data_IF_716842014932
#
_entry.id   IF_716842014932
#
_cell.length_a   1.000
_cell.length_b   1.000
_cell.length_c   1.000
_cell.angle_alpha   90.00
_cell.angle_beta   90.00
_cell.angle_gamma   90.00
#
_symmetry.space_group_name_H-M   'P 1'
#
loop_
_entity.id
_entity.type
_entity.pdbx_description
1 polymer ?
#
# COMPACT_ATOMS: atom_id res chain seq x y z
N UNK A 1 43.39 37.32 -19.50
CA UNK A 1 42.38 35.95 -18.69
C UNK A 1 41.40 36.43 -17.77
N UNK A 2 40.15 36.50 -18.32
CA UNK A 2 39.27 36.15 -17.79
C UNK A 2 38.46 35.09 -16.54
N UNK A 3 38.25 35.53 -15.44
CA UNK A 3 38.03 34.73 -14.56
C UNK A 3 36.83 33.44 -15.32
N UNK A 4 36.74 32.16 -15.04
CA UNK A 4 35.89 31.73 -15.49
C UNK A 4 34.84 31.57 -14.25
N UNK A 5 33.46 31.37 -14.84
CA UNK A 5 32.07 31.68 -13.68
C UNK A 5 32.27 30.28 -13.41
N UNK A 6 31.99 30.38 -11.98
CA UNK A 6 31.19 28.79 -11.14
C UNK A 6 29.70 29.02 -11.22
N UNK A 7 29.42 27.92 -11.65
CA UNK A 7 28.14 28.08 -12.22
C UNK A 7 27.83 26.93 -10.33
N UNK A 8 26.80 27.85 -9.84
CA UNK A 8 26.18 27.69 -8.84
C UNK A 8 25.30 26.86 -8.96
N UNK A 9 24.70 25.11 -8.27
CA UNK A 9 24.24 24.39 -8.57
C UNK A 9 22.87 24.91 -8.17
N UNK A 10 21.96 24.58 -8.98
CA UNK A 10 20.52 24.82 -9.56
C UNK A 10 19.79 24.11 -7.52
N UNK A 11 19.42 25.20 -7.27
CA UNK A 11 18.97 24.74 -6.09
C UNK A 11 17.28 24.60 -7.00
N UNK A 12 16.87 23.39 -6.89
CA UNK A 12 15.48 22.84 -7.10
C UNK A 12 14.90 23.29 -5.63
N UNK A 13 14.01 24.70 -5.70
CA UNK A 13 13.30 25.36 -5.07
C UNK A 13 11.94 24.35 -4.88
N UNK A 14 12.15 23.54 -3.89
CA UNK A 14 10.60 23.03 -3.73
C UNK A 14 9.35 23.51 -3.47
N UNK A 15 9.11 24.08 -4.49
CA UNK A 15 7.49 24.49 -4.47
C UNK A 15 7.02 23.64 -3.43
N UNK A 16 6.66 24.25 -2.07
CA UNK A 16 5.89 24.02 -1.02
C UNK A 16 4.18 24.07 -1.39
N UNK A 17 3.90 22.96 -2.48
CA UNK A 17 2.76 22.88 -3.25
C UNK A 17 2.40 21.45 -2.72
N UNK A 18 1.21 21.17 -3.19
CA UNK A 18 0.26 20.11 -3.13
C UNK A 18 0.79 19.11 -4.10
N UNK A 19 1.78 18.31 -2.76
CA UNK A 19 2.84 17.05 -2.97
C UNK A 19 2.01 15.58 -3.43
N UNK A 20 1.06 15.51 -2.62
CA UNK A 20 0.24 13.78 -2.59
C UNK A 20 -0.87 13.64 -3.70
N UNK A 21 -0.99 12.53 -4.40
CA UNK A 21 -1.72 12.29 -5.39
C UNK A 21 -2.44 10.99 -4.57
N UNK A 22 -3.66 10.16 -4.37
CA UNK A 22 -4.13 9.29 -4.30
C UNK A 22 -5.19 8.76 -5.43
N UNK A 23 -5.10 6.98 -4.83
CA UNK A 23 -6.12 6.63 -5.69
C UNK A 23 -6.81 5.75 -4.87
N UNK A 24 -7.88 6.00 -4.93
CA UNK A 24 -9.06 4.70 -4.85
C UNK A 24 -9.74 3.93 -5.69
N UNK A 25 -9.38 2.70 -5.65
CA UNK A 25 -10.45 2.15 -6.43
C UNK A 25 -11.97 1.20 -5.86
N UNK A 26 -12.88 1.53 -6.58
CA UNK A 26 -14.21 1.10 -6.28
C UNK A 26 -14.62 0.00 -7.08
N UNK A 27 -15.24 -1.26 -6.56
CA UNK A 27 -16.25 -1.82 -6.76
C UNK A 27 -17.68 -2.36 -6.00
N UNK A 28 -18.67 -1.94 -6.67
CA UNK A 28 -20.07 -1.56 -5.67
C UNK A 28 -19.80 -1.07 -4.75
N UNK A 29 -19.04 -0.49 -4.25
CA UNK A 29 -18.55 0.33 -3.10
C UNK A 29 -19.96 1.06 -2.39
N UNK A 30 -20.09 1.07 -0.92
CA UNK A 30 -21.16 1.66 -0.46
C UNK A 30 -20.57 3.07 -0.28
N UNK A 31 -21.77 3.75 -0.22
CA UNK A 31 -21.14 5.26 -1.00
C UNK A 31 -21.02 6.02 0.67
N UNK A 32 -21.72 5.39 1.73
CA UNK A 32 -21.31 5.82 3.18
C UNK A 32 -19.85 5.17 3.36
N UNK A 33 -19.16 4.10 2.75
CA UNK A 33 -17.81 3.82 3.41
C UNK A 33 -16.97 4.85 2.53
N UNK A 34 -17.50 5.50 1.42
CA UNK A 34 -16.58 6.30 0.20
C UNK A 34 -16.66 7.49 1.01
N UNK A 35 -18.01 8.37 1.36
CA UNK A 35 -17.72 9.63 1.91
C UNK A 35 -16.93 9.59 3.37
N UNK A 36 -16.97 8.45 4.06
CA UNK A 36 -16.09 8.76 5.43
C UNK A 36 -14.80 8.50 5.10
N UNK A 37 -14.16 7.95 4.23
CA UNK A 37 -13.01 7.78 3.83
C UNK A 37 -12.46 9.40 2.79
N UNK A 38 -13.40 9.95 2.44
CA UNK A 38 -13.33 11.17 1.76
C UNK A 38 -12.72 12.07 3.12
N UNK A 39 -13.87 12.06 3.73
CA UNK A 39 -13.42 12.63 5.33
C UNK A 39 -11.63 13.07 5.74
N UNK A 40 -11.34 11.90 5.36
CA UNK A 40 -9.77 11.46 5.75
C UNK A 40 -9.21 12.46 4.98
N UNK A 41 -9.56 12.83 3.95
CA UNK A 41 -8.98 13.27 2.44
C UNK A 41 -8.58 14.93 2.44
N UNK A 42 -9.35 15.74 3.65
CA UNK A 42 -9.51 17.12 3.62
C UNK A 42 -8.01 17.28 4.04
N UNK A 43 -6.77 17.28 3.37
CA UNK A 43 -5.32 18.09 3.65
C UNK A 43 -4.85 18.95 2.72
N UNK A 44 -4.15 19.95 2.93
CA UNK A 44 -3.56 21.26 1.99
C UNK A 44 -2.89 20.30 1.07
N UNK A 45 -2.27 19.22 1.74
CA UNK A 45 -1.01 18.42 0.94
C UNK A 45 -1.55 17.59 -0.38
N UNK A 46 -3.37 17.46 -0.24
CA UNK A 46 -3.71 16.71 -1.65
C UNK A 46 -3.76 17.51 -2.63
N UNK A 47 -3.14 16.86 -3.64
CA UNK A 47 -3.17 18.01 -5.46
C UNK A 47 -4.25 17.17 -5.98
N UNK A 48 -4.58 15.82 -5.75
CA UNK A 48 -5.58 14.94 -6.73
C UNK A 48 -6.06 13.77 -6.16
N UNK A 49 -7.52 13.51 -6.50
CA UNK A 49 -7.87 11.80 -5.88
C UNK A 49 -8.57 11.44 -7.18
N UNK A 50 -7.83 10.69 -7.66
CA UNK A 50 -8.31 9.64 -8.54
C UNK A 50 -9.67 8.24 -8.09
N UNK A 51 -10.69 8.80 -8.33
CA UNK A 51 -11.49 7.53 -8.03
C UNK A 51 -11.50 6.74 -9.36
N UNK A 52 -10.87 5.23 -9.27
CA UNK A 52 -10.85 4.16 -10.20
C UNK A 52 -12.15 3.15 -10.10
N UNK A 53 -13.27 3.60 -10.62
CA UNK A 53 -14.51 2.54 -10.32
C UNK A 53 -14.52 1.71 -11.62
N UNK A 54 -14.53 0.19 -10.91
CA UNK A 54 -15.02 -0.98 -11.71
C UNK A 54 -15.53 -1.62 -11.88
N UNK A 55 -16.92 -0.96 -11.25
CA UNK A 55 -18.64 -1.03 -11.41
C UNK A 55 -19.10 0.11 -12.09
N UNK A 56 -18.94 0.99 -12.35
CA UNK A 56 -19.10 1.98 -12.96
C UNK A 56 -20.24 2.36 -13.03
N UNK A 57 -20.58 2.53 -11.64
CA UNK A 57 -21.96 3.09 -10.96
C UNK A 57 -21.82 4.47 -11.22
N UNK A 58 -23.04 5.12 -11.15
CA UNK A 58 -23.58 6.67 -11.78
C UNK A 58 -23.88 7.11 -10.03
N UNK A 59 -24.14 6.83 -8.90
CA UNK A 59 -23.65 7.42 -7.47
C UNK A 59 -22.66 7.82 -7.49
N UNK A 60 -21.47 6.95 -7.39
CA UNK A 60 -19.73 7.17 -7.42
C UNK A 60 -19.24 8.37 -8.22
N UNK A 61 -20.19 8.32 -9.29
CA UNK A 61 -19.38 9.38 -10.24
C UNK A 61 -20.41 10.39 -10.11
N UNK A 62 -21.49 10.58 -10.06
CA UNK A 62 -21.82 12.04 -9.26
C UNK A 62 -21.27 12.48 -7.65
N UNK A 63 -21.26 11.53 -7.10
CA UNK A 63 -20.35 12.13 -6.02
C UNK A 63 -19.18 12.62 -6.00
N UNK A 64 -18.18 11.71 -6.97
CA UNK A 64 -16.98 12.42 -7.27
C UNK A 64 -16.99 14.12 -8.03
N UNK A 65 -18.14 14.17 -8.41
CA UNK A 65 -18.36 15.77 -9.38
C UNK A 65 -18.39 16.48 -7.98
N UNK A 66 -18.72 16.27 -7.18
CA UNK A 66 -18.70 17.26 -5.71
C UNK A 66 -17.81 17.93 -5.27
N UNK A 67 -16.25 17.16 -6.05
CA UNK A 67 -15.20 17.49 -5.48
C UNK A 67 -14.08 18.14 -6.45
N UNK A 68 -13.42 19.44 -6.58
CA UNK A 68 -13.19 20.49 -7.61
C UNK A 68 -11.59 19.32 -7.69
N UNK A 69 -10.87 18.32 -6.79
CA UNK A 69 -9.52 18.01 -7.10
C UNK A 69 -10.06 16.84 -7.08
N UNK A 70 -11.19 15.67 -7.71
CA UNK A 70 -11.35 14.31 -7.40
C UNK A 70 -11.07 14.05 -9.21
N UNK A 71 -10.97 12.85 -9.21
CA UNK A 71 -11.08 12.99 -11.14
C UNK A 71 -11.60 11.31 -10.94
N UNK A 72 -13.04 11.09 -11.68
CA UNK A 72 -13.46 9.87 -11.84
C UNK A 72 -12.70 9.18 -13.23
N UNK A 73 -12.56 8.25 -12.84
CA UNK A 73 -12.22 7.41 -13.64
C UNK A 73 -13.04 5.60 -14.32
N UNK A 74 -13.81 6.06 -14.95
CA UNK A 74 -14.98 4.65 -15.29
C UNK A 74 -14.03 4.08 -15.66
N UNK A 75 -14.01 2.35 -15.29
CA UNK A 75 -13.05 0.95 -15.94
C UNK A 75 -13.54 -0.04 -15.60
N UNK A 76 -13.50 -1.13 -16.60
CA UNK A 76 -13.67 -2.04 -16.37
C UNK A 76 -13.55 -2.91 -15.32
N UNK A 77 -13.52 -3.77 -14.03
CA UNK A 77 -13.06 -4.43 -13.54
C UNK A 77 -11.79 -5.73 -14.04
N UNK A 78 -10.62 -5.05 -14.00
CA UNK A 78 -9.29 -5.32 -14.86
C UNK A 78 -8.30 -5.84 -13.42
N UNK A 79 -9.11 -5.43 -12.22
CA UNK A 79 -8.25 -6.26 -11.07
C UNK A 79 -8.10 -4.69 -10.40
N UNK A 80 -7.50 -5.27 -8.97
CA UNK A 80 -7.07 -3.88 -7.94
C UNK A 80 -6.10 -3.47 -8.37
N UNK A 81 -4.98 -4.01 -8.56
CA UNK A 81 -3.54 -3.25 -9.13
C UNK A 81 -3.24 -2.33 -10.38
N UNK A 82 -3.75 -3.31 -11.22
CA UNK A 82 -4.21 -2.74 -12.82
C UNK A 82 -5.15 -1.48 -12.45
N UNK A 83 -5.90 -1.49 -11.72
CA UNK A 83 -6.91 0.13 -11.34
C UNK A 83 -6.06 0.77 -11.14
N UNK A 84 -4.96 0.70 -9.78
CA UNK A 84 -4.40 1.73 -9.18
C UNK A 84 -3.44 2.35 -10.33
N UNK A 85 -2.91 1.32 -10.94
CA UNK A 85 -1.69 1.49 -12.07
C UNK A 85 -2.28 3.03 -12.66
N UNK A 86 -4.04 3.29 -13.42
CA UNK A 86 -4.20 3.66 -14.12
C UNK A 86 -3.84 5.51 -13.74
N UNK A 87 -4.25 5.31 -12.61
CA UNK A 87 -3.97 6.67 -11.01
C UNK A 87 -2.75 6.66 -10.88
N UNK A 88 -1.83 5.83 -10.89
CA UNK A 88 -0.23 5.96 -10.43
C UNK A 88 0.37 6.57 -11.53
N UNK A 89 -0.22 6.29 -13.29
CA UNK A 89 0.28 6.51 -14.18
C UNK A 89 0.13 8.32 -14.64
N UNK A 90 -0.86 8.74 -13.83
CA UNK A 90 -1.55 10.32 -13.50
C UNK A 90 -0.80 11.11 -12.81
N UNK A 91 -0.60 10.24 -11.56
CA UNK A 91 0.23 10.85 -10.36
C UNK A 91 2.02 10.88 -11.23
N UNK A 92 1.83 10.34 -11.97
CA UNK A 92 3.62 10.71 -12.56
C UNK A 92 3.45 11.46 -13.40
N UNK A 93 2.62 11.71 -14.18
CA UNK A 93 2.56 12.82 -15.13
C UNK A 93 2.12 14.41 -14.67
N UNK A 94 1.33 14.13 -13.34
CA UNK A 94 1.15 15.36 -12.64
C UNK A 94 2.72 16.12 -11.89
N UNK A 95 3.71 15.33 -11.88
CA UNK A 95 5.07 15.71 -11.06
C UNK A 95 4.74 15.73 -9.46
N UNK A 96 3.83 14.74 -9.18
CA UNK A 96 3.85 14.49 -7.36
C UNK A 96 5.09 14.04 -7.22
N UNK A 97 5.30 14.21 -5.49
CA UNK A 97 6.37 13.65 -4.23
C UNK A 97 5.52 12.33 -4.42
N UNK A 98 4.61 12.24 -3.99
CA UNK A 98 4.13 11.52 -2.86
C UNK A 98 2.34 10.77 -4.07
N UNK A 99 2.63 9.09 -3.85
CA UNK A 99 0.97 8.70 -4.12
C UNK A 99 0.54 7.68 -2.88
N UNK A 100 -0.63 7.85 -2.97
CA UNK A 100 -1.83 6.56 -2.22
C UNK A 100 -2.18 5.76 -2.55
N UNK A 101 -2.12 4.73 -2.41
CA UNK A 101 -3.02 3.89 -2.61
C UNK A 101 -3.73 3.35 -1.83
N UNK A 102 -5.12 3.58 -1.42
CA UNK A 102 -6.12 3.88 -0.87
C UNK A 102 -7.20 2.76 -1.03
N UNK A 103 -8.03 1.91 0.41
CA UNK A 103 -9.22 1.34 0.25
C UNK A 103 -10.17 2.27 0.13
N UNK A 104 -11.35 1.71 -0.53
CA UNK A 104 -12.78 3.09 -0.04
C UNK A 104 -13.26 2.69 1.36
N UNK A 105 -12.37 1.55 1.94
CA UNK A 105 -13.01 1.10 3.60
C UNK A 105 -12.32 1.73 4.54
N UNK A 106 -11.26 2.50 4.26
CA UNK A 106 -9.90 3.34 5.32
C UNK A 106 -10.58 4.69 5.17
N UNK A 107 -10.56 5.38 6.78
CA UNK A 107 -10.33 6.52 7.33
C UNK A 107 -9.39 6.74 8.51
N UNK A 108 -9.27 8.19 8.81
CA UNK A 108 -8.10 8.47 9.59
C UNK A 108 -8.40 9.97 9.75
N UNK A 109 -7.42 10.64 10.07
CA UNK A 109 -7.74 12.17 10.86
C UNK A 109 -6.88 12.68 9.73
N UNK A 110 -7.18 13.53 9.46
CA UNK A 110 -6.41 14.55 8.50
C UNK A 110 -5.27 14.51 8.17
N UNK A 111 -4.70 15.26 9.43
CA UNK A 111 -3.19 15.31 9.66
C UNK A 111 -2.05 13.94 9.44
N UNK A 112 -2.74 13.07 9.44
CA UNK A 112 -2.07 11.55 9.35
C UNK A 112 -1.31 11.80 7.59
N UNK A 113 -1.69 12.28 7.07
CA UNK A 113 -1.31 12.61 5.48
C UNK A 113 -0.02 13.67 5.27
N UNK A 114 -0.23 14.55 6.39
CA UNK A 114 0.80 15.73 6.47
C UNK A 114 1.68 14.90 7.19
N UNK A 115 1.60 14.36 8.13
CA UNK A 115 2.93 13.43 8.75
C UNK A 115 3.65 12.55 8.42
N UNK A 116 2.70 11.46 7.34
CA UNK A 116 3.67 10.44 6.78
C UNK A 116 4.22 11.45 5.39
N UNK A 117 4.15 12.77 4.38
CA UNK A 117 5.03 13.43 3.92
C UNK A 117 6.05 14.02 4.62
N UNK A 118 5.97 14.65 6.02
CA UNK A 118 6.96 14.84 6.70
C UNK A 118 8.22 13.99 6.77
N UNK A 119 7.43 12.65 7.55
CA UNK A 119 8.00 11.53 7.71
C UNK A 119 9.16 11.00 6.25
N UNK A 120 8.31 11.24 5.33
CA UNK A 120 9.01 10.62 3.82
C UNK A 120 9.57 11.59 3.51
N UNK A 121 9.69 13.04 3.88
CA UNK A 121 10.53 14.55 3.53
C UNK A 121 11.96 13.85 3.91
N UNK A 122 12.02 13.49 5.65
CA UNK A 122 13.27 13.65 5.94
C UNK A 122 13.84 11.86 6.06
N UNK A 123 13.42 11.10 5.43
CA UNK A 123 13.99 9.75 5.06
C UNK A 123 14.01 9.65 3.54
N UNK A 124 14.83 10.05 2.94
CA UNK A 124 14.74 9.95 1.38
C UNK A 124 15.17 8.22 0.79
N UNK A 125 15.86 7.37 1.61
CA UNK A 125 16.02 6.43 1.54
C UNK A 125 14.73 5.31 2.07
N UNK A 126 13.28 5.64 2.17
CA UNK A 126 12.19 5.44 1.86
C UNK A 126 11.48 5.34 0.97
N UNK A 127 11.40 4.12 0.23
CA UNK A 127 9.93 4.43 -0.84
C UNK A 127 8.97 4.19 -0.36
N UNK A 128 8.57 3.29 0.69
CA UNK A 128 7.29 3.48 0.79
C UNK A 128 7.16 3.22 2.58
N UNK A 129 5.65 3.95 3.11
CA UNK A 129 5.84 3.60 4.39
C UNK A 129 4.20 3.31 4.34
N UNK A 130 3.81 2.82 5.81
CA UNK A 130 2.51 1.91 6.00
C UNK A 130 2.47 2.69 7.86
N UNK A 131 1.06 3.34 8.14
CA UNK A 131 1.17 3.51 9.86
C UNK A 131 0.33 2.33 10.33
N UNK A 132 0.39 2.88 11.15
CA UNK A 132 -0.35 1.47 12.44
C UNK A 132 -2.22 1.92 11.95
N UNK A 133 -2.54 0.15 11.26
CA UNK A 133 -4.06 -0.24 10.56
C UNK A 133 -4.30 -0.91 11.64
N UNK A 134 -5.51 -0.46 12.32
CA UNK A 134 -6.57 -0.83 13.18
C UNK A 134 -7.81 -1.35 12.51
N UNK A 135 -8.73 -2.18 13.30
CA UNK A 135 -10.39 -2.17 13.09
C UNK A 135 -10.79 -1.30 14.14
N UNK A 136 -12.28 -1.26 13.46
CA UNK A 136 -13.44 -0.07 13.88
C UNK A 136 -13.60 -0.43 15.19
N UNK A 137 -13.39 -1.47 15.90
CA UNK A 137 -13.54 -1.90 17.62
C UNK A 137 -11.89 -1.61 17.92
N UNK A 138 -10.89 -0.74 17.40
CA UNK A 138 -9.25 -0.77 18.09
C UNK A 138 -8.79 -2.03 17.77
N UNK A 139 -8.82 -3.31 17.76
CA UNK A 139 -8.12 -4.13 17.36
C UNK A 139 -6.87 -4.32 16.07
N UNK A 140 -5.86 -4.37 16.57
CA UNK A 140 -5.00 -4.25 15.70
C UNK A 140 -5.00 -4.86 14.59
N UNK A 141 -4.78 -4.71 13.46
CA UNK A 141 -4.37 -5.17 11.97
C UNK A 141 -3.08 -5.56 11.53
N UNK A 142 -2.56 -6.90 11.20
CA UNK A 142 -1.74 -7.40 11.10
C UNK A 142 -1.22 -6.93 9.60
N UNK A 143 -0.88 -5.66 9.55
CA UNK A 143 -0.81 -5.24 8.21
C UNK A 143 0.83 -5.19 7.26
N UNK A 144 1.86 -4.99 8.25
CA UNK A 144 3.17 -5.51 8.11
C UNK A 144 3.08 -6.57 8.45
N UNK A 145 3.93 -7.54 7.55
CA UNK A 145 4.07 -8.82 7.66
C UNK A 145 5.39 -9.69 7.24
N UNK A 146 5.90 -10.53 7.16
CA UNK A 146 7.27 -11.44 6.84
C UNK A 146 6.39 -11.78 5.26
N UNK A 147 7.46 -11.99 4.44
CA UNK A 147 7.03 -12.57 2.85
C UNK A 147 6.84 -13.91 3.18
N UNK A 148 5.50 -14.31 2.72
CA UNK A 148 5.03 -15.60 2.55
C UNK A 148 6.22 -16.65 1.82
N UNK A 149 5.49 -17.83 2.40
CA UNK A 149 5.79 -19.21 2.23
C UNK A 149 4.31 -19.68 1.52
N UNK A 150 4.47 -20.90 0.62
CA UNK A 150 3.32 -21.65 0.10
C UNK A 150 2.63 -21.90 1.23
N UNK A 151 3.49 -22.56 2.35
CA UNK A 151 2.71 -23.02 3.50
C UNK A 151 1.62 -22.04 4.00
N UNK A 152 2.59 -20.40 4.18
CA UNK A 152 0.98 -19.33 4.95
C UNK A 152 0.31 -19.29 3.83
N UNK A 153 0.00 -19.32 2.94
CA UNK A 153 -0.91 -18.58 2.17
C UNK A 153 -1.98 -19.56 2.09
N UNK A 154 -1.45 -21.20 1.54
CA UNK A 154 -2.72 -22.44 1.23
C UNK A 154 -2.91 -22.71 2.94
N UNK A 155 -1.75 -23.14 3.43
CA UNK A 155 -2.53 -23.76 5.21
C UNK A 155 -3.28 -22.85 5.86
N UNK A 156 -2.92 -21.31 5.81
CA UNK A 156 -3.99 -20.45 6.67
C UNK A 156 -5.63 -20.10 6.27
N UNK A 157 -5.84 -20.99 5.17
CA UNK A 157 -6.61 -20.74 4.63
C UNK A 157 -8.03 -22.12 4.74
N UNK A 158 -7.31 -23.30 4.42
CA UNK A 158 -7.74 -24.26 4.86
C UNK A 158 -7.57 -25.19 6.07
N UNK A 159 -6.74 -24.87 6.97
CA UNK A 159 -6.46 -25.58 8.12
C UNK A 159 -6.73 -24.28 9.38
N UNK A 160 -7.90 -25.62 10.19
CA UNK A 160 -8.18 -24.67 11.55
C UNK A 160 -7.10 -23.70 12.88
N UNK A 161 -7.71 -22.26 12.60
CA UNK A 161 -6.53 -21.32 13.57
C UNK A 161 -5.50 -22.34 14.44
N UNK A 162 -6.06 -23.20 14.93
CA UNK A 162 -5.56 -23.88 16.63
C UNK A 162 -3.74 -24.17 15.47
N UNK A 163 -4.34 -25.07 14.52
CA UNK A 163 -3.05 -25.94 13.82
C UNK A 163 -1.82 -24.51 13.69
N UNK A 164 -2.43 -23.53 13.00
CA UNK A 164 -1.40 -22.56 12.51
C UNK A 164 -1.24 -21.80 13.31
N UNK A 165 -0.89 -21.75 14.31
CA UNK A 165 -0.99 -20.81 15.37
C UNK A 165 0.17 -20.42 15.56
N UNK A 166 1.33 -21.10 15.78
CA UNK A 166 2.78 -20.53 15.54
C UNK A 166 3.12 -20.35 14.26
N UNK A 167 2.75 -21.02 12.80
CA UNK A 167 3.10 -20.30 11.97
C UNK A 167 2.95 -18.88 11.76
N UNK A 168 1.01 -18.53 11.86
CA UNK A 168 0.41 -17.31 12.17
C UNK A 168 1.43 -16.16 13.04
N UNK A 169 1.75 -16.77 14.09
CA UNK A 169 1.98 -16.06 14.99
C UNK A 169 3.21 -15.28 14.50
N UNK A 170 4.39 -16.07 13.89
CA UNK A 170 5.69 -15.43 13.31
C UNK A 170 5.71 -14.58 11.80
N UNK A 171 4.42 -15.37 10.81
CA UNK A 171 4.11 -14.88 9.92
C UNK A 171 3.53 -13.37 9.36
N UNK A 172 2.67 -12.77 10.45
CA UNK A 172 1.85 -12.24 10.89
C UNK A 172 2.81 -11.16 11.90
N UNK A 173 3.82 -11.16 12.71
CA UNK A 173 4.67 -10.22 13.11
C UNK A 173 4.24 -9.71 14.49
N UNK A 174 3.36 -11.50 15.28
CA UNK A 174 2.55 -10.99 16.71
C UNK A 174 3.17 -10.65 17.69
N UNK A 175 4.58 -10.95 17.42
CA UNK A 175 5.96 -11.13 18.24
C UNK A 175 6.03 -9.26 18.80
N UNK A 176 5.69 -8.46 17.40
CA UNK A 176 6.26 -7.23 17.65
C UNK A 176 5.23 -6.11 18.36
N UNK A 177 5.75 -5.54 19.08
CA UNK A 177 4.81 -4.72 19.86
C UNK A 177 4.62 -2.88 18.99
N UNK A 178 4.96 -3.12 18.09
CA UNK A 178 4.23 -2.42 16.79
C UNK A 178 4.08 0.07 17.54
N UNK A 179 5.12 -0.59 18.61
CA UNK A 179 5.79 0.74 19.04
C UNK A 179 6.95 1.34 18.65
N UNK A 180 7.61 1.13 17.89
CA UNK A 180 8.62 1.57 17.07
C UNK A 180 8.07 1.53 15.18
N UNK A 181 9.11 2.21 14.73
CA UNK A 181 9.31 2.00 13.08
C UNK A 181 9.79 0.21 13.06
N UNK A 182 9.68 0.10 11.71
CA UNK A 182 10.20 -1.35 11.02
C UNK A 182 10.80 -1.13 10.16
N UNK A 183 11.71 -1.97 9.38
CA UNK A 183 11.97 -1.76 7.89
C UNK A 183 11.51 -3.59 7.23
N UNK A 184 9.85 -3.37 6.93
CA UNK A 184 9.60 -5.06 6.66
C UNK A 184 9.15 -5.13 4.65
N UNK A 185 9.24 -6.31 4.19
CA UNK A 185 9.02 -6.61 2.79
C UNK A 185 7.78 -6.84 2.30
N UNK A 186 6.79 -6.75 3.15
CA UNK A 186 5.55 -7.08 3.09
C UNK A 186 4.82 -6.05 3.88
N UNK A 187 3.95 -5.20 3.38
CA UNK A 187 2.75 -4.46 3.71
C UNK A 187 1.40 -4.84 2.90
N UNK A 188 0.18 -4.48 3.71
CA UNK A 188 -1.07 -4.66 3.17
C UNK A 188 -1.00 -3.73 2.32
N UNK A 189 -2.20 -3.98 1.04
CA UNK A 189 -2.67 -3.08 -0.20
C UNK A 189 -3.57 -1.82 0.48
N UNK A 190 -4.02 -2.32 1.70
CA UNK A 190 -5.19 -1.02 1.84
C UNK A 190 -5.07 0.31 2.19
N UNK A 191 -3.76 0.51 2.95
CA UNK A 191 -2.69 1.80 2.70
C UNK A 191 -1.48 1.98 2.76
N UNK A 192 -0.71 1.98 1.30
CA UNK A 192 0.32 2.24 0.79
C UNK A 192 0.68 4.01 0.29
N UNK A 193 1.58 4.33 1.20
CA UNK A 193 1.82 5.74 0.66
C UNK A 193 3.67 5.63 0.49
N UNK A 194 3.21 6.00 -1.37
CA UNK A 194 4.66 5.28 -1.65
C UNK A 194 5.34 7.08 -2.41
N UNK A 195 6.65 6.93 -2.37
CA UNK A 195 7.41 7.88 -3.29
C UNK A 195 7.52 7.60 -4.69
N UNK A 196 6.49 8.24 -5.79
CA UNK A 196 6.23 8.86 -7.06
C UNK A 196 8.00 8.32 -7.77
N UNK A 197 9.10 8.62 -7.31
CA UNK A 197 10.26 8.29 -8.23
C UNK A 197 10.51 7.16 -8.14
N UNK A 198 10.20 6.33 -6.77
CA UNK A 198 10.71 4.90 -6.45
C UNK A 198 9.87 4.34 -7.66
N UNK A 199 8.70 4.51 -7.93
CA UNK A 199 7.42 3.71 -8.52
C UNK A 199 7.86 3.89 -10.12
N UNK A 200 8.69 4.88 -10.13
CA UNK A 200 9.27 5.14 -11.83
C UNK A 200 10.70 3.98 -11.89
N UNK A 201 11.29 3.62 -10.73
CA UNK A 201 12.51 2.96 -10.60
C UNK A 201 11.65 1.28 -10.64
N UNK A 202 10.97 1.11 -9.81
CA UNK A 202 11.15 -0.45 -9.83
C UNK A 202 9.92 -1.03 -10.63
N UNK A 203 8.99 0.31 -11.13
CA UNK A 203 7.68 -0.21 -12.05
C UNK A 203 6.60 -0.15 -11.11
N UNK A 204 5.23 -0.13 -11.32
CA UNK A 204 3.99 -0.42 -11.24
C UNK A 204 3.29 -1.68 -10.76
N UNK A 205 2.30 -1.91 -10.18
CA UNK A 205 1.93 -3.35 -9.90
C UNK A 205 2.08 -4.00 -10.88
N UNK A 206 2.22 -5.63 -10.78
CA UNK A 206 1.98 -6.31 -11.99
C UNK A 206 0.85 -6.52 -11.90
N UNK A 207 0.06 -5.72 -13.03
CA UNK A 207 -1.06 -6.83 -13.84
C UNK A 207 -1.59 -8.43 -13.94
N UNK A 208 -0.65 -8.74 -14.00
CA UNK A 208 -0.61 -10.32 -13.75
C UNK A 208 -1.89 -10.89 -12.85
N UNK A 209 -1.73 -9.83 -11.66
CA UNK A 209 -2.51 -10.38 -10.75
C UNK A 209 -3.58 -9.53 -10.68
N UNK A 210 -4.56 -10.22 -10.69
CA UNK A 210 -6.03 -9.37 -10.54
C UNK A 210 -6.44 -9.10 -9.03
N UNK A 211 -5.70 -9.82 -8.05
CA UNK A 211 -6.29 -9.42 -6.58
C UNK A 211 -5.58 -10.46 -5.79
N UNK A 212 -5.02 -9.63 -4.63
CA UNK A 212 -4.41 -10.70 -3.56
C UNK A 212 -2.68 -10.14 -3.11
N UNK A 213 -1.93 -11.32 -4.41
CA UNK A 213 -0.64 -10.84 -4.36
C UNK A 213 0.12 -9.97 -4.81
N UNK A 214 -0.60 -9.02 -5.15
CA UNK A 214 -0.04 -7.63 -6.15
C UNK A 214 0.68 -6.69 -4.86
N UNK A 215 -0.18 -6.41 -3.93
CA UNK A 215 0.71 -5.61 -2.47
C UNK A 215 1.79 -6.71 -2.23
N UNK A 216 2.10 -7.32 -2.00
CA UNK A 216 3.23 -8.72 -1.61
C UNK A 216 4.27 -8.12 -2.92
N UNK A 217 3.72 -8.46 -3.72
CA UNK A 217 5.27 -8.18 -5.27
C UNK A 217 4.93 -6.74 -5.35
N UNK A 218 4.70 -5.92 -4.89
CA UNK A 218 5.27 -4.33 -4.91
C UNK A 218 5.99 -4.11 -3.89
N UNK A 219 5.54 -4.14 -2.51
CA UNK A 219 6.63 -4.27 -1.23
C UNK A 219 7.64 -5.27 -1.46
N UNK A 220 7.47 -6.18 -2.06
CA UNK A 220 8.83 -7.17 -2.27
C UNK A 220 10.25 -6.50 -3.41
N UNK A 221 9.52 -5.77 -4.27
CA UNK A 221 10.05 -5.19 -5.45
C UNK A 221 10.77 -3.56 -4.97
N UNK A 222 9.94 -3.25 -4.47
CA UNK A 222 10.52 -1.68 -3.45
C UNK A 222 11.91 -2.15 -2.60
N UNK A 223 11.13 -3.11 -1.18
CA UNK A 223 11.89 -3.42 -0.64
C UNK A 223 13.63 -3.81 -0.89
N UNK A 224 13.24 -4.35 -2.41
CA UNK A 224 14.65 -5.06 -3.04
C UNK A 224 15.62 -3.67 -2.82
N UNK A 225 15.17 -2.52 -3.21
CA UNK A 225 15.91 -1.09 -3.94
C UNK A 225 16.14 -0.21 -2.35
N UNK A 226 14.81 -0.57 -1.74
CA UNK A 226 14.96 1.14 -1.04
C UNK A 226 14.45 0.25 0.62
N UNK A 227 13.75 1.00 1.63
CA UNK A 227 13.67 0.86 2.74
C UNK A 227 11.95 1.02 2.50
N UNK A 228 11.01 -0.24 2.82
CA UNK A 228 9.55 -0.24 3.32
C UNK A 228 9.26 -0.63 4.60
N UNK A 229 8.89 0.71 5.03
CA UNK A 229 8.37 1.25 6.11
C UNK A 229 7.43 0.72 7.23
N UNK A 230 7.23 0.09 8.16
CA UNK A 230 6.32 0.00 9.31
C UNK A 230 6.47 1.66 10.32
N UNK A 231 5.92 2.53 10.11
CA UNK A 231 5.52 4.00 10.78
C UNK A 231 4.42 4.10 11.83
N UNK A 232 4.65 3.74 13.12
CA UNK A 232 3.60 3.70 14.44
C UNK A 232 2.88 4.60 14.37
N UNK A 233 3.68 6.09 14.53
CA UNK A 233 3.35 7.34 14.99
C UNK A 233 2.06 7.93 14.22
N UNK A 234 1.50 7.26 13.56
CA UNK A 234 0.21 7.51 12.54
C UNK A 234 -0.31 6.43 12.54
N UNK A 235 -1.95 6.53 12.99
CA UNK A 235 -2.86 5.00 12.47
C UNK A 235 -4.01 5.58 11.94
N UNK A 236 -3.95 4.64 11.36
CA UNK A 236 -5.79 4.53 10.41
C UNK A 236 -6.82 3.27 10.57
N UNK A 237 -7.92 3.57 10.15
CA UNK A 237 -8.72 2.55 10.39
C UNK A 237 -9.12 2.04 9.15
N UNK A 238 -9.21 0.50 9.39
CA UNK A 238 -9.71 -0.14 8.36
C UNK A 238 -10.96 -1.13 8.49
N UNK A 239 -12.26 -0.41 7.87
CA UNK A 239 -13.04 -2.01 8.28
C UNK A 239 -13.51 -2.75 7.67
N UNK A 240 -12.59 -3.32 7.07
CA UNK A 240 -12.55 -4.49 6.37
C UNK A 240 -13.41 -5.40 6.25
N UNK A 241 -14.29 -5.49 5.49
CA UNK A 241 -15.34 -6.25 4.99
C UNK A 241 -14.97 -7.50 4.09
N UNK A 242 -14.58 -8.88 5.33
CA UNK A 242 -13.94 -10.06 4.71
C UNK A 242 -14.79 -10.59 3.37
N UNK A 243 -14.77 -10.10 2.37
CA UNK A 243 -15.89 -10.40 1.41
C UNK A 243 -15.51 -11.67 0.33
N UNK A 244 -13.60 -11.32 0.56
CA UNK A 244 -13.37 -12.70 -0.25
C UNK A 244 -13.29 -13.97 0.10
N UNK A 245 -13.93 -14.50 1.17
CA UNK A 245 -14.08 -15.43 2.44
C UNK A 245 -15.44 -16.45 1.40
N UNK A 246 -16.36 -15.55 0.84
CA UNK A 246 -17.90 -15.87 0.58
C UNK A 246 -18.24 -16.58 -0.60
N UNK A 247 -17.17 -16.67 -1.64
CA UNK A 247 -17.05 -16.62 -2.93
C UNK A 247 -16.34 -17.84 -3.79
N UNK A 248 -16.73 -19.01 -4.12
CA UNK A 248 -15.85 -19.76 -4.71
C UNK A 248 -14.91 -19.50 -6.37
N UNK A 249 -15.83 -18.03 -6.65
CA UNK A 249 -14.67 -17.43 -7.89
C UNK A 249 -13.53 -16.77 -7.51
N UNK A 250 -13.66 -15.94 -5.98
CA UNK A 250 -12.65 -15.45 -5.38
C UNK A 250 -11.56 -16.48 -5.04
N UNK A 251 -11.73 -17.46 -4.54
CA UNK A 251 -11.47 -18.55 -3.96
C UNK A 251 -10.44 -18.82 -4.73
N UNK A 252 -11.10 -19.53 -6.09
CA UNK A 252 -9.90 -19.30 -7.55
C UNK A 252 -9.29 -18.39 -7.72
N UNK A 253 -9.79 -17.34 -8.06
CA UNK A 253 -8.92 -16.05 -8.27
C UNK A 253 -7.44 -16.07 -7.31
N UNK A 254 -7.69 -16.19 -5.90
CA UNK A 254 -6.44 -16.64 -5.02
C UNK A 254 -5.37 -17.45 -5.28
N UNK A 255 -5.85 -18.75 -5.38
CA UNK A 255 -5.52 -19.92 -5.90
C UNK A 255 -4.56 -19.72 -6.93
N UNK A 256 -4.91 -19.48 -8.05
CA UNK A 256 -4.49 -18.92 -9.26
C UNK A 256 -3.25 -17.79 -9.49
N UNK A 257 -3.30 -16.80 -8.50
CA UNK A 257 -2.59 -15.48 -8.28
C UNK A 257 -1.79 -15.89 -7.15
N UNK A 258 -1.63 -17.13 -6.33
CA UNK A 258 -0.62 -17.65 -5.50
C UNK A 258 0.58 -18.25 -6.67
N UNK A 259 -0.30 -19.15 -7.38
CA UNK A 259 0.27 -19.65 -8.67
C UNK A 259 1.29 -19.15 -8.81
N UNK A 260 0.43 -18.12 -10.10
CA UNK A 260 1.56 -17.17 -9.99
C UNK A 260 3.16 -16.35 -9.72
N UNK A 261 2.24 -15.81 -7.99
CA UNK A 261 3.20 -15.46 -7.55
C UNK A 261 4.08 -16.18 -6.82
N UNK A 262 4.18 -17.60 -6.73
CA UNK A 262 5.44 -18.70 -6.08
C UNK A 262 6.34 -18.73 -7.65
N UNK A 263 5.18 -18.85 -8.75
CA UNK A 263 6.22 -19.23 -10.43
C UNK A 263 6.81 -18.00 -10.02
N UNK A 264 6.86 -16.60 -9.95
CA UNK A 264 7.34 -15.50 -10.37
C UNK A 264 8.57 -15.66 -9.27
N UNK A 265 8.33 -16.06 -8.23
CA UNK A 265 9.53 -15.87 -6.73
C UNK A 265 10.20 -17.04 -5.91
N UNK A 266 9.57 -18.25 -6.66
CA UNK A 266 9.97 -19.52 -6.34
C UNK A 266 9.43 -20.09 -4.99
N UNK A 267 8.92 -21.25 -4.71
CA UNK A 267 8.07 -22.19 -4.03
C UNK A 267 8.39 -22.68 -3.04
N UNK A 268 9.99 -23.15 -3.32
CA UNK A 268 10.76 -23.81 -2.07
C UNK A 268 11.96 -23.03 -1.61
N UNK A 269 12.79 -22.42 -2.57
CA UNK A 269 13.69 -22.26 -2.52
C UNK A 269 13.71 -20.30 -3.52
N UNK A 270 13.88 -19.67 -2.11
CA UNK A 270 13.66 -17.88 -2.32
C UNK A 270 14.60 -17.54 -1.42
N UNK A 271 15.97 -16.97 -2.04
CA UNK A 271 16.99 -16.58 -0.76
C UNK A 271 16.52 -15.55 -0.05
N UNK A 272 15.81 -14.36 -0.84
CA UNK A 272 15.90 -13.23 -0.39
C UNK A 272 14.70 -13.10 0.38
N UNK A 273 13.25 -14.20 0.41
CA UNK A 273 12.45 -13.86 1.38
C UNK A 273 13.14 -15.14 2.56
N UNK A 274 14.15 -15.34 2.33
CA UNK A 274 14.94 -16.38 3.55
C UNK A 274 15.74 -15.18 4.35
N UNK A 275 16.32 -14.86 3.93
CA UNK A 275 17.44 -13.07 3.92
C UNK A 275 16.54 -12.04 4.72
N UNK A 276 15.88 -11.72 4.01
CA UNK A 276 14.92 -10.91 4.57
C UNK A 276 13.74 -11.21 5.69
N UNK A 277 12.99 -12.29 5.64
CA UNK A 277 12.20 -12.56 6.76
C UNK A 277 13.29 -12.80 8.22
N UNK A 278 14.66 -13.26 8.08
CA UNK A 278 15.58 -13.53 8.81
C UNK A 278 16.35 -12.09 10.08
N UNK A 279 16.13 -11.09 8.81
CA UNK A 279 17.12 -9.74 9.11
C UNK A 279 15.83 -9.41 10.23
N UNK A 280 14.61 -9.13 9.33
CA UNK A 280 13.63 -8.53 10.26
C UNK A 280 13.25 -9.19 11.52
N UNK A 281 12.97 -10.56 11.92
CA UNK A 281 12.93 -11.61 13.09
C UNK A 281 14.41 -10.88 14.14
N UNK A 282 15.40 -10.75 13.64
CA UNK A 282 16.86 -10.37 14.30
C UNK A 282 16.37 -9.03 14.57
N UNK A 283 16.18 -7.95 13.70
CA UNK A 283 15.76 -6.63 14.26
C UNK A 283 15.04 -6.93 15.58
N UNK A 284 13.59 -7.33 15.47
CA UNK A 284 12.59 -7.52 16.10
C UNK A 284 13.44 -7.89 17.99
N UNK A 285 14.21 -8.94 17.65
CA UNK A 285 14.76 -9.86 18.97
C UNK A 285 15.87 -8.64 19.55
N UNK A 286 16.96 -7.98 18.86
CA UNK A 286 17.71 -8.07 19.35
C UNK A 286 17.78 -6.31 20.13
N UNK A 287 16.52 -5.95 20.19
CA UNK A 287 16.26 -4.32 20.71
C UNK A 287 15.63 -4.64 21.41
N UNK A 288 15.21 -5.58 22.85
CA UNK A 288 15.09 -6.11 23.77
C UNK A 288 16.00 -6.41 24.49
#
# INVERSE_FOLDING_TARGET
MAPSEVQTPNVILYNNGLMITISIVTYNTDITELKRCFESLNSSSVKRVYVVDNSQQQYIMDFCKAFPNVEYIPSKNIGYGASHNKAIRKSMLDGTNYHLVLNSDVYFSPDVLERLENYMNTHKDVAMVQPNIIYPDGRMQYSCRLLPTPANLIFRRFLPSKMIKDMNYRYLLMMFDRKRELNVPYHQGSFMFFRVKCLEDVGLFDERFFMYPEDIDMSRRMHRYYRTMFWPEATVVHAHKAASYKSKKMLAIHIWNMIKYFTKWGWLIDPERKEWNREVIREINNKY
#
